data_IF_938356333521
#
_entry.id   IF_938356333521
#
_cell.length_a   1.000
_cell.length_b   1.000
_cell.length_c   1.000
_cell.angle_alpha   90.00
_cell.angle_beta   90.00
_cell.angle_gamma   90.00
#
_symmetry.space_group_name_H-M   'P 1'
#
loop_
_entity.id
_entity.type
_entity.pdbx_description
1 polymer ?
#
# COMPACT_ATOMS: atom_id res chain seq x y z
N UNK A 1 -11.45 -11.45 12.01
CA UNK A 1 -10.54 -10.73 10.56
C UNK A 1 -9.36 -11.63 10.50
N UNK A 2 -9.25 -12.44 8.94
CA UNK A 2 -8.15 -13.56 8.82
C UNK A 2 -6.60 -12.31 8.45
N UNK A 3 -6.85 -10.89 8.67
CA UNK A 3 -5.66 -10.50 8.95
C UNK A 3 -6.19 -9.01 8.33
N UNK A 4 -5.19 -8.13 8.34
CA UNK A 4 -5.11 -6.55 7.61
C UNK A 4 -5.27 -6.69 6.48
N UNK A 5 -6.39 -6.20 5.39
CA UNK A 5 -6.56 -6.08 4.13
C UNK A 5 -6.06 -4.91 3.43
N UNK A 6 -4.65 -5.13 2.78
CA UNK A 6 -4.30 -3.64 2.44
C UNK A 6 -4.71 -3.24 0.63
N UNK A 7 -5.02 -2.43 0.34
CA UNK A 7 -5.62 -2.19 -1.63
C UNK A 7 -4.35 -0.96 -1.79
N UNK A 8 -4.45 -0.92 -3.41
CA UNK A 8 -3.65 -0.05 -4.10
C UNK A 8 -4.66 -0.57 -5.38
N UNK A 9 -4.85 1.05 -6.03
CA UNK A 9 -5.14 1.22 -7.44
C UNK A 9 -3.67 1.53 -8.60
N UNK A 10 -3.85 0.85 -9.53
CA UNK A 10 -2.93 0.98 -10.18
C UNK A 10 -3.48 0.84 -11.72
N UNK A 11 -2.58 1.86 -12.60
CA UNK A 11 -3.09 2.35 -14.34
C UNK A 11 -1.81 2.04 -14.99
N UNK A 12 -2.25 2.04 -16.05
CA UNK A 12 -1.24 1.77 -17.13
C UNK A 12 -1.19 3.37 -18.26
N UNK A 13 0.14 4.09 -17.64
CA UNK A 13 0.21 4.99 -18.42
C UNK A 13 0.59 5.05 -20.15
N UNK A 14 1.22 5.48 -21.39
CA UNK A 14 1.26 5.51 -22.38
C UNK A 14 2.53 4.83 -22.40
N UNK A 15 3.06 3.73 -23.21
CA UNK A 15 4.02 2.90 -23.66
C UNK A 15 4.26 1.63 -22.57
N UNK A 16 2.97 1.67 -21.78
CA UNK A 16 3.02 0.14 -20.56
C UNK A 16 3.60 0.38 -19.83
N UNK A 17 4.02 1.43 -19.19
CA UNK A 17 4.57 1.91 -17.63
C UNK A 17 3.36 1.53 -16.74
N UNK A 18 3.43 1.07 -15.32
CA UNK A 18 3.04 1.04 -14.49
C UNK A 18 2.42 2.29 -13.78
N UNK A 19 1.67 2.69 -13.39
CA UNK A 19 1.16 3.65 -12.22
C UNK A 19 0.61 3.36 -11.22
N UNK A 20 1.30 3.71 -9.55
CA UNK A 20 0.51 3.14 -8.61
C UNK A 20 0.03 4.60 -7.95
N UNK A 21 -1.11 4.37 -7.31
CA UNK A 21 -1.93 5.27 -6.24
C UNK A 21 -2.36 6.19 -7.09
N UNK A 22 -3.37 5.59 -8.11
CA UNK A 22 -3.77 6.78 -9.43
C UNK A 22 -4.22 8.34 -8.60
N UNK A 23 -4.12 9.03 -8.97
CA UNK A 23 -5.24 10.69 -7.99
C UNK A 23 -6.49 10.61 -8.80
N UNK A 24 -7.39 11.82 -8.68
CA UNK A 24 -8.46 11.59 -8.90
C UNK A 24 -8.22 12.41 -10.46
N UNK A 25 -6.91 13.36 -10.79
CA UNK A 25 -6.84 13.92 -11.86
C UNK A 25 -7.23 12.65 -12.89
N UNK A 26 -5.44 11.68 -12.50
CA UNK A 26 -5.15 10.55 -13.42
C UNK A 26 -6.29 10.25 -14.20
N UNK A 27 -7.21 9.75 -12.99
CA UNK A 27 -8.45 8.89 -13.12
C UNK A 27 -9.34 9.64 -13.83
N UNK A 28 -9.25 10.89 -14.37
CA UNK A 28 -10.09 11.08 -15.06
C UNK A 28 -10.09 11.43 -16.81
N UNK A 29 -9.02 10.12 -16.90
CA UNK A 29 -8.83 9.60 -18.36
C UNK A 29 -9.76 8.73 -18.28
N UNK A 30 -10.25 7.77 -19.89
CA UNK A 30 -10.69 6.30 -20.36
C UNK A 30 -9.08 5.92 -19.68
N UNK A 31 -8.84 5.96 -18.91
CA UNK A 31 -7.25 5.16 -18.49
C UNK A 31 -7.81 3.76 -17.45
N UNK A 32 -7.13 2.72 -17.65
CA UNK A 32 -7.29 1.54 -17.46
C UNK A 32 -6.85 1.46 -16.38
N UNK A 33 -7.86 1.26 -14.97
CA UNK A 33 -7.51 0.92 -13.62
C UNK A 33 -7.90 -0.17 -12.74
N UNK A 34 -6.44 -0.80 -12.66
CA UNK A 34 -6.61 -2.17 -11.52
C UNK A 34 -6.41 -2.00 -9.93
N UNK A 35 -7.30 -2.10 -9.36
CA UNK A 35 -7.47 -1.94 -7.99
C UNK A 35 -6.95 -3.47 -7.73
N UNK A 36 -6.47 -3.90 -6.79
CA UNK A 36 -5.93 -4.94 -6.29
C UNK A 36 -6.10 -4.60 -4.50
N UNK A 37 -6.44 -6.23 -4.10
CA UNK A 37 -6.68 -5.76 -2.44
C UNK A 37 -6.11 -7.30 -1.67
N UNK A 38 -4.82 -7.79 -1.05
CA UNK A 38 -4.13 -8.19 -0.74
C UNK A 38 -4.66 -8.85 0.60
N UNK A 39 -4.74 -9.94 1.44
CA UNK A 39 -4.51 -10.09 3.02
C UNK A 39 -3.07 -10.30 3.88
N UNK A 40 -3.03 -9.93 4.76
CA UNK A 40 -1.92 -9.95 5.49
C UNK A 40 -0.37 -10.06 4.94
N UNK A 41 -0.38 -9.17 3.98
CA UNK A 41 0.68 -8.64 3.50
C UNK A 41 1.12 -9.64 2.55
N UNK A 42 0.18 -11.35 2.46
CA UNK A 42 0.56 -12.21 1.53
C UNK A 42 0.02 -11.86 -0.17
N UNK A 43 0.74 -12.91 -0.67
CA UNK A 43 0.25 -12.81 -2.29
C UNK A 43 -0.99 -13.20 -2.73
N UNK A 44 -2.69 -13.66 -1.84
CA UNK A 44 -3.40 -13.55 -1.69
C UNK A 44 -4.36 -12.63 -2.05
N UNK A 45 -4.81 -12.21 -3.33
CA UNK A 45 -5.54 -11.28 -3.80
C UNK A 45 -7.44 -11.76 -3.22
N UNK A 46 -7.78 -11.20 -2.95
CA UNK A 46 -9.13 -11.04 -1.74
C UNK A 46 -10.06 -10.08 -2.80
N UNK A 47 -9.55 -8.92 -3.62
CA UNK A 47 -10.06 -7.98 -4.54
C UNK A 47 -9.16 -8.06 -6.05
N UNK A 48 -9.97 -7.71 -6.91
CA UNK A 48 -9.30 -7.48 -7.99
C UNK A 48 -10.40 -6.72 -8.79
N UNK A 49 -10.35 -5.84 -9.21
CA UNK A 49 -11.43 -4.69 -10.39
C UNK A 49 -10.40 -4.16 -11.08
N UNK A 50 -10.83 -3.99 -12.44
CA UNK A 50 -10.42 -3.77 -13.63
C UNK A 50 -11.59 -2.62 -14.36
N UNK A 51 -11.69 -1.68 -13.87
CA UNK A 51 -12.11 -0.39 -14.87
C UNK A 51 -11.34 0.04 -16.72
N UNK A 52 -11.94 0.47 -17.37
CA UNK A 52 -11.58 0.70 -18.50
C UNK A 52 -11.06 -0.38 -19.04
N UNK A 53 -10.74 -0.12 -20.32
CA UNK A 53 -9.64 -0.91 -21.26
C UNK A 53 -8.31 -1.13 -21.25
N UNK A 54 -7.73 -2.62 -20.59
CA UNK A 54 -6.18 -3.20 -20.51
C UNK A 54 -6.06 -3.74 -21.30
N UNK A 55 -4.95 -3.36 -22.46
CA UNK A 55 -4.13 -4.35 -23.27
C UNK A 55 -3.31 -5.84 -22.27
N UNK A 56 -3.82 -6.77 -22.69
CA UNK A 56 -3.36 -8.06 -22.19
C UNK A 56 -1.79 -8.17 -21.68
N UNK A 57 -0.94 -7.40 -23.19
CA UNK A 57 0.46 -7.18 -22.59
C UNK A 57 0.86 -6.87 -21.49
N UNK A 58 -0.27 -5.96 -20.83
CA UNK A 58 0.07 -5.04 -20.02
C UNK A 58 -0.14 -5.32 -18.14
N UNK A 59 -1.41 -6.09 -18.46
CA UNK A 59 -1.74 -6.97 -17.31
C UNK A 59 -0.59 -7.16 -16.21
N UNK A 60 0.44 -8.40 -16.87
CA UNK A 60 1.00 -8.74 -15.60
C UNK A 60 1.89 -7.87 -15.29
N UNK A 61 2.67 -6.52 -15.74
CA UNK A 61 3.11 -5.28 -15.54
C UNK A 61 2.52 -5.10 -14.07
N UNK A 62 1.16 -3.97 -14.81
CA UNK A 62 0.24 -3.42 -13.79
C UNK A 62 0.15 -4.48 -12.64
N UNK A 63 -0.14 -5.09 -12.70
CA UNK A 63 -0.69 -6.24 -11.45
C UNK A 63 0.25 -6.55 -10.85
N UNK A 64 1.45 -7.03 -11.02
CA UNK A 64 2.93 -6.82 -10.32
C UNK A 64 2.86 -5.53 -9.40
N UNK A 65 3.10 -4.35 -9.73
CA UNK A 65 2.78 -3.44 -9.17
C UNK A 65 2.04 -2.71 -8.30
N UNK A 66 0.90 -3.30 -8.54
CA UNK A 66 -0.81 -3.22 -7.44
C UNK A 66 0.10 -3.84 -6.27
N UNK A 67 0.19 -5.71 -6.98
CA UNK A 67 0.69 -6.03 -5.77
C UNK A 67 2.09 -5.84 -4.78
N UNK A 68 3.08 -5.23 -5.44
CA UNK A 68 3.80 -4.26 -4.63
C UNK A 68 3.35 -3.41 -3.96
N UNK A 69 2.67 -2.54 -4.39
CA UNK A 69 1.85 -1.59 -3.68
C UNK A 69 1.22 -1.51 -2.61
N UNK A 70 0.56 -2.76 -2.89
CA UNK A 70 -0.12 -3.46 -1.67
C UNK A 70 0.27 -3.57 -0.70
N UNK A 71 1.04 -4.46 -0.72
CA UNK A 71 2.51 -4.49 0.22
C UNK A 71 3.21 -3.53 1.05
N UNK A 72 3.45 -2.56 0.48
CA UNK A 72 4.06 -1.10 1.01
C UNK A 72 2.72 -0.78 1.82
N UNK A 73 2.16 -0.82 1.61
CA UNK A 73 0.72 -0.16 2.19
C UNK A 73 0.24 -1.02 3.45
N UNK A 74 0.27 -2.60 3.56
CA UNK A 74 0.33 -3.12 4.36
C UNK A 74 0.88 -3.21 5.28
N UNK A 75 2.41 -2.73 5.36
CA UNK A 75 3.87 -2.24 5.90
C UNK A 75 3.49 -0.97 6.60
N UNK A 76 2.81 0.26 5.96
CA UNK A 76 2.71 1.36 6.81
C UNK A 76 1.32 1.54 7.64
N UNK A 77 0.33 0.61 7.41
CA UNK A 77 -0.50 -0.09 8.29
C UNK A 77 -0.33 -0.42 9.55
N UNK A 78 0.42 -1.52 9.52
CA UNK A 78 1.02 -2.30 10.21
C UNK A 78 1.63 -1.95 11.19
N UNK A 79 2.69 -0.66 10.62
CA UNK A 79 3.58 -0.04 11.66
C UNK A 79 2.67 0.95 12.61
N UNK A 80 1.82 1.44 11.87
CA UNK A 80 0.57 2.62 12.21
C UNK A 80 -0.41 2.31 13.42
N UNK A 81 -0.79 0.37 13.23
CA UNK A 81 -1.24 0.02 14.54
C UNK A 81 -0.75 -0.53 15.18
N UNK A 82 1.00 -0.82 15.30
CA UNK A 82 1.14 -1.45 16.18
C UNK A 82 1.73 -0.27 17.52
N UNK A 83 1.81 0.93 16.73
CA UNK A 83 2.50 2.29 17.34
C UNK A 83 1.11 2.66 18.16
N UNK A 84 -0.04 2.47 17.74
CA UNK A 84 -1.73 3.11 18.51
C UNK A 84 -1.29 1.99 19.63
N UNK A 85 -1.46 0.73 19.49
CA UNK A 85 -2.03 -0.25 20.32
C UNK A 85 -0.48 -0.20 21.39
N UNK A 86 0.80 0.17 21.36
CA UNK A 86 1.57 0.24 22.40
C UNK A 86 1.41 1.54 22.46
N UNK A 87 1.07 2.29 22.38
CA UNK A 87 0.93 3.96 23.83
C UNK A 87 -0.72 3.69 24.36
N UNK A 88 -1.94 2.67 23.78
CA UNK A 88 -2.61 2.83 24.43
C UNK A 88 -2.56 1.71 25.66
N UNK A 89 -1.77 0.90 25.46
CA UNK A 89 -1.53 0.03 26.58
C UNK A 89 -0.38 0.48 27.08
N UNK A 90 0.29 1.76 27.30
CA UNK A 90 1.27 2.72 27.56
C UNK A 90 2.55 1.58 28.06
N UNK A 91 2.86 1.30 26.67
CA UNK A 91 4.50 0.22 26.69
C UNK A 91 5.20 2.01 25.53
N UNK A 92 6.33 2.17 25.92
CA UNK A 92 7.00 2.97 24.94
C UNK A 92 6.79 3.06 24.02
N UNK A 93 6.93 4.26 22.88
CA UNK A 93 7.07 4.31 21.67
C UNK A 93 8.17 4.44 21.18
N UNK A 94 8.76 4.03 19.79
CA UNK A 94 10.25 3.68 19.86
C UNK A 94 10.79 4.95 19.70
N UNK A 95 9.86 6.28 19.92
CA UNK A 95 10.18 7.69 19.61
C UNK A 95 10.52 8.38 20.81
N UNK A 96 10.09 7.64 22.06
CA UNK A 96 10.49 7.90 23.27
C UNK A 96 11.93 7.39 24.06
N UNK A 97 12.29 6.42 22.79
CA UNK A 97 14.06 5.73 23.38
C UNK A 97 15.01 6.39 22.74
N UNK A 98 14.34 7.65 22.06
CA UNK A 98 15.69 8.91 21.26
C UNK A 98 15.77 9.91 21.85
N UNK A 99 14.77 9.99 22.71
CA UNK A 99 15.08 11.55 23.73
C UNK A 99 15.86 11.43 25.18
N UNK A 100 15.54 9.97 25.46
CA UNK A 100 16.83 9.59 26.51
C UNK A 100 17.90 9.14 26.19
N UNK A 101 18.79 9.12 25.05
CA UNK A 101 19.75 9.61 24.91
C UNK A 101 20.57 10.45 24.19
N UNK A 102 19.74 11.89 24.32
CA UNK A 102 20.25 12.81 23.98
C UNK A 102 21.06 13.26 25.42
N UNK A 103 19.99 13.36 26.61
CA UNK A 103 20.46 13.73 27.94
C UNK A 103 22.14 13.39 28.81
N UNK A 104 22.45 12.75 28.25
CA UNK A 104 24.06 12.28 28.83
C UNK A 104 25.30 12.63 28.47
N UNK A 105 25.18 14.13 27.33
CA UNK A 105 26.07 14.40 26.55
C UNK A 105 26.56 15.69 26.82
N UNK A 106 26.14 16.07 28.30
CA UNK A 106 26.60 17.40 29.18
C UNK A 106 28.27 17.17 29.98
#
# INVERSE_FOLDING_TARGET
MRGLVAAASCSCAPGGLACVDVNSREEMGIIPRLTVATISGQDAIVLAELQNRLHKSHLAVVLEAARKATAQVHSCLEAAVLTHIKDAIGLPSDVDMEHDNVSYAG
#
